data_IF_190987640888
#
_entry.id   IF_190987640888
#
_cell.length_a   1.000
_cell.length_b   1.000
_cell.length_c   1.000
_cell.angle_alpha   90.00
_cell.angle_beta   90.00
_cell.angle_gamma   90.00
#
_symmetry.space_group_name_H-M   'P 1'
#
loop_
_entity.id
_entity.type
_entity.pdbx_description
1 polymer ?
#
# COMPACT_ATOMS: atom_id res chain seq x y z
N UNK A 1 -13.92 -10.14 14.91
CA UNK A 1 -13.14 -10.91 15.04
C UNK A 1 -12.04 -10.85 15.77
N UNK A 2 -11.31 -9.38 16.20
CA UNK A 2 -10.24 -8.98 16.91
C UNK A 2 -11.00 -9.13 18.35
N UNK A 3 -12.07 -8.50 18.65
CA UNK A 3 -12.62 -8.49 20.07
C UNK A 3 -13.39 -9.84 20.69
N UNK A 4 -13.38 -10.57 19.46
CA UNK A 4 -13.78 -12.40 20.11
C UNK A 4 -12.31 -13.00 20.71
N UNK A 5 -11.70 -12.71 19.73
CA UNK A 5 -10.02 -13.11 20.24
C UNK A 5 -9.82 -13.00 21.69
N UNK A 6 -9.64 -11.49 21.65
CA UNK A 6 -9.44 -11.22 23.32
C UNK A 6 -9.92 -11.55 24.41
N UNK A 7 -11.35 -11.77 24.41
CA UNK A 7 -12.81 -11.42 25.29
C UNK A 7 -12.66 -13.30 25.21
N UNK A 8 -12.17 -13.90 24.41
CA UNK A 8 -12.12 -15.01 24.28
C UNK A 8 -11.38 -16.00 25.03
N UNK A 9 -9.94 -15.19 25.60
CA UNK A 9 -9.11 -15.20 26.50
C UNK A 9 -9.75 -15.55 27.84
N UNK A 10 -10.68 -14.98 28.79
CA UNK A 10 -11.06 -14.85 29.45
C UNK A 10 -12.31 -16.11 30.06
N UNK A 11 -12.49 -16.64 31.17
CA UNK A 11 -13.93 -17.47 31.22
C UNK A 11 -13.46 -19.10 31.04
N UNK A 12 -12.02 -19.29 31.29
CA UNK A 12 -12.00 -20.75 30.11
C UNK A 12 -11.71 -21.73 31.33
N UNK A 13 -12.10 -21.35 32.86
CA UNK A 13 -12.04 -22.35 33.29
C UNK A 13 -13.41 -22.21 33.72
N UNK A 14 -14.71 -21.84 33.52
CA UNK A 14 -15.99 -21.79 33.60
C UNK A 14 -16.51 -20.77 34.85
N UNK A 15 -15.55 -20.06 34.98
CA UNK A 15 -16.01 -18.71 35.96
C UNK A 15 -16.32 -17.39 35.49
N UNK A 16 -17.45 -16.96 36.39
CA UNK A 16 -17.77 -15.36 35.41
C UNK A 16 -16.68 -14.76 35.33
N UNK A 17 -16.80 -14.36 34.32
CA UNK A 17 -15.46 -13.10 33.85
C UNK A 17 -16.08 -12.12 33.07
N UNK A 18 -15.31 -10.21 33.34
CA UNK A 18 -16.44 -9.16 32.63
C UNK A 18 -15.36 -8.56 31.96
N UNK A 19 -15.76 -8.55 30.59
CA UNK A 19 -15.30 -7.53 29.84
C UNK A 19 -15.93 -6.37 29.33
N UNK A 20 -14.83 -5.08 29.49
CA UNK A 20 -15.76 -3.85 29.42
C UNK A 20 -15.23 -3.62 28.33
N UNK A 21 -16.14 -2.45 26.59
CA UNK A 21 -15.99 -2.28 25.81
C UNK A 21 -15.64 -0.60 25.99
N UNK A 22 -14.91 0.31 26.01
CA UNK A 22 -14.71 1.81 26.06
C UNK A 22 -14.71 2.24 24.48
N UNK A 23 -15.97 2.70 24.33
CA UNK A 23 -16.06 3.35 22.86
C UNK A 23 -16.20 4.94 23.00
N UNK A 24 -15.33 5.27 21.77
CA UNK A 24 -15.37 6.78 21.50
C UNK A 24 -15.50 7.13 19.99
N UNK A 25 -16.38 7.76 19.69
CA UNK A 25 -16.82 8.27 18.35
C UNK A 25 -15.18 8.82 17.66
N UNK A 26 -14.37 9.57 18.12
CA UNK A 26 -13.04 10.18 17.40
C UNK A 26 -12.40 9.08 17.14
N UNK A 27 -12.26 8.09 18.01
CA UNK A 27 -11.40 6.76 17.51
C UNK A 27 -12.21 6.15 16.56
N UNK A 28 -13.60 5.41 16.44
CA UNK A 28 -14.13 5.15 15.42
C UNK A 28 -13.73 6.12 13.65
N UNK A 29 -14.30 7.58 13.78
CA UNK A 29 -13.47 8.03 12.44
C UNK A 29 -12.53 7.88 12.62
N UNK A 30 -11.15 7.89 13.19
CA UNK A 30 -10.16 7.84 12.61
C UNK A 30 -9.57 6.25 12.10
N UNK A 31 -10.10 5.26 13.21
CA UNK A 31 -9.95 3.96 12.49
C UNK A 31 -10.54 3.40 11.34
N UNK A 32 -11.71 4.26 10.97
CA UNK A 32 -12.49 4.15 9.37
C UNK A 32 -11.66 5.20 8.46
N UNK A 33 -11.30 5.82 8.43
CA UNK A 33 -10.47 7.01 7.92
C UNK A 33 -9.17 6.16 7.58
N UNK A 34 -8.47 5.24 8.73
CA UNK A 34 -7.03 4.71 8.14
C UNK A 34 -7.62 3.13 7.28
N UNK A 35 -8.58 2.68 7.69
CA UNK A 35 -9.07 1.79 5.95
C UNK A 35 -9.29 2.59 4.57
N UNK A 36 -9.09 3.54 4.41
CA UNK A 36 -8.58 4.23 2.79
C UNK A 36 -7.64 4.57 2.63
N UNK A 37 -6.34 3.93 3.78
CA UNK A 37 -5.26 3.96 3.68
C UNK A 37 -4.51 3.52 2.75
N UNK A 38 -4.83 2.44 2.36
CA UNK A 38 -4.57 1.04 1.04
C UNK A 38 -5.13 1.31 0.04
N UNK A 39 -6.38 1.76 -0.33
CA UNK A 39 -7.00 2.21 -1.57
C UNK A 39 -6.12 2.76 -3.08
N UNK A 40 -6.60 2.49 -3.93
CA UNK A 40 -5.74 2.80 -5.22
C UNK A 40 -6.80 3.39 -5.95
N UNK A 41 -6.02 4.14 -6.80
CA UNK A 41 -7.28 4.71 -7.95
C UNK A 41 -6.43 4.21 -8.98
N UNK A 42 -7.53 3.82 -9.92
CA UNK A 42 -7.25 3.10 -11.17
C UNK A 42 -6.06 3.90 -12.20
N UNK A 43 -5.74 4.94 -12.18
CA UNK A 43 -5.10 5.56 -12.85
C UNK A 43 -3.45 5.06 -12.61
N UNK A 44 -3.28 4.94 -10.95
CA UNK A 44 -2.04 4.09 -10.42
C UNK A 44 -1.53 3.09 -10.70
N UNK A 45 -2.97 2.57 -10.16
CA UNK A 45 -2.43 0.59 -11.12
C UNK A 45 -2.33 0.92 -12.74
N UNK A 46 -3.17 1.52 -13.30
CA UNK A 46 -2.67 1.20 -14.82
C UNK A 46 -1.10 1.90 -14.94
N UNK A 47 -1.03 2.96 -14.33
CA UNK A 47 0.93 3.17 -14.66
C UNK A 47 1.73 2.44 -14.18
N UNK A 48 1.42 1.89 -12.69
CA UNK A 48 1.74 0.35 -12.20
C UNK A 48 1.99 -0.73 -13.16
N UNK A 49 0.94 -1.01 -13.36
CA UNK A 49 1.31 -2.23 -14.58
C UNK A 49 1.48 -1.78 -15.73
N UNK A 50 1.82 -0.46 -16.19
CA UNK A 50 2.45 0.11 -17.65
C UNK A 50 4.05 -0.11 -17.15
N UNK A 51 4.39 0.20 -16.12
CA UNK A 51 5.62 -0.04 -15.76
C UNK A 51 6.23 -1.68 -15.73
N UNK A 52 5.69 -2.19 -15.22
CA UNK A 52 5.85 -3.48 -14.84
C UNK A 52 6.15 -3.93 -15.86
N UNK A 53 5.46 -3.91 -17.16
CA UNK A 53 4.94 -4.83 -18.47
C UNK A 53 5.60 -4.05 -19.43
N UNK A 54 6.91 -2.97 -19.22
CA UNK A 54 7.09 -2.27 -19.94
C UNK A 54 8.23 -2.62 -21.14
N UNK A 55 8.38 -2.22 -22.71
CA UNK A 55 9.06 -3.14 -23.49
C UNK A 55 10.53 -3.40 -23.14
N UNK A 56 11.65 -2.89 -22.00
CA UNK A 56 12.35 -3.39 -21.54
C UNK A 56 12.33 -4.67 -20.55
N UNK A 57 10.95 -5.25 -20.45
CA UNK A 57 10.79 -6.39 -20.05
C UNK A 57 10.23 -7.70 -21.18
N UNK A 58 10.53 -7.27 -22.45
CA UNK A 58 10.44 -7.66 -23.52
C UNK A 58 11.11 -9.17 -23.69
N UNK A 59 12.58 -9.33 -23.10
CA UNK A 59 12.97 -10.37 -22.98
C UNK A 59 12.57 -11.29 -22.45
N UNK A 60 12.31 -12.71 -22.73
CA UNK A 60 11.68 -13.69 -22.16
C UNK A 60 12.85 -14.43 -21.48
N UNK A 61 12.33 -14.48 -20.25
CA UNK A 61 12.74 -14.47 -18.67
C UNK A 61 14.08 -14.38 -18.13
N UNK A 62 13.75 -12.48 -18.52
CA UNK A 62 14.72 -11.78 -18.11
C UNK A 62 14.25 -11.16 -15.91
N UNK A 63 15.26 -10.87 -15.65
CA UNK A 63 14.53 -10.95 -14.55
C UNK A 63 14.68 -9.16 -14.50
N UNK A 64 13.45 -9.14 -13.94
CA UNK A 64 13.45 -7.56 -13.49
C UNK A 64 13.06 -7.11 -12.33
N UNK A 65 13.29 -5.92 -11.93
CA UNK A 65 13.40 -5.52 -10.49
C UNK A 65 12.39 -3.93 -10.42
N UNK A 66 12.10 -3.95 -9.33
CA UNK A 66 11.46 -2.85 -8.63
C UNK A 66 11.49 -2.23 -7.52
N UNK A 67 12.52 -1.33 -7.36
CA UNK A 67 13.29 -0.54 -6.09
C UNK A 67 11.74 -0.07 -5.58
N UNK A 68 11.50 -0.43 -4.12
CA UNK A 68 10.14 -0.33 -3.51
C UNK A 68 10.63 1.06 -3.31
N UNK A 69 10.65 2.05 -2.65
CA UNK A 69 10.86 3.25 -2.17
C UNK A 69 10.51 4.72 -3.33
N UNK A 70 11.26 3.95 -4.42
CA UNK A 70 11.04 4.88 -5.63
C UNK A 70 9.80 4.55 -6.06
N UNK A 71 9.22 3.13 -6.35
CA UNK A 71 8.01 2.99 -6.99
C UNK A 71 6.83 3.26 -6.17
N UNK A 72 6.81 3.11 -4.51
CA UNK A 72 6.38 3.53 -3.49
C UNK A 72 5.70 5.05 -3.80
N UNK A 73 6.95 6.15 -3.51
CA UNK A 73 6.43 7.17 -4.13
C UNK A 73 5.83 7.79 -5.45
N UNK A 74 6.38 6.85 -6.39
CA UNK A 74 6.28 7.27 -7.91
C UNK A 74 4.70 6.77 -8.44
N UNK A 75 4.11 5.83 -7.64
CA UNK A 75 2.64 5.35 -8.21
C UNK A 75 2.07 5.86 -6.59
N UNK A 76 2.30 6.45 -5.71
CA UNK A 76 1.99 6.58 -4.42
C UNK A 76 1.04 5.28 -3.75
N UNK A 77 1.52 4.27 -3.64
CA UNK A 77 1.40 2.78 -2.76
C UNK A 77 2.03 2.35 -2.17
N UNK A 78 1.42 2.09 -1.27
CA UNK A 78 2.36 1.33 -0.03
C UNK A 78 3.10 -0.29 -0.83
N UNK A 79 4.13 -0.58 -0.07
CA UNK A 79 4.92 -1.25 -0.68
C UNK A 79 3.77 -2.95 0.06
N UNK A 80 3.12 -3.42 0.11
CA UNK A 80 2.13 -4.31 0.73
C UNK A 80 1.30 -4.42 -0.22
N UNK A 81 0.66 -3.34 -0.91
CA UNK A 81 -0.24 -2.78 -1.76
C UNK A 81 0.29 -3.08 -3.27
N UNK A 82 1.61 -3.00 -3.65
CA UNK A 82 1.99 -3.23 -4.76
C UNK A 82 2.49 -4.77 -4.92
N UNK A 83 2.77 -5.12 -3.58
CA UNK A 83 3.24 -6.88 -3.45
C UNK A 83 2.10 -7.40 -3.74
N UNK A 84 0.60 -7.15 -3.11
CA UNK A 84 -0.68 -7.75 -3.50
C UNK A 84 -0.99 -7.72 -4.51
N UNK A 85 -0.91 -6.87 -5.33
CA UNK A 85 -1.16 -6.50 -7.00
C UNK A 85 -0.06 -7.54 -7.54
N UNK A 86 1.36 -7.91 -7.31
CA UNK A 86 2.09 -8.71 -7.73
C UNK A 86 1.77 -9.59 -7.52
N UNK A 87 1.61 -10.76 -6.34
CA UNK A 87 1.04 -11.53 -6.07
C UNK A 87 -0.16 -12.06 -7.05
N UNK A 88 -0.96 -11.09 -6.90
CA UNK A 88 -2.59 -11.38 -7.35
C UNK A 88 -2.22 -11.79 -9.37
N UNK A 89 -1.09 -10.70 -9.51
CA UNK A 89 -0.63 -11.23 -11.20
C UNK A 89 0.13 -12.58 -11.12
N UNK A 90 0.59 -13.10 -10.24
CA UNK A 90 1.15 -14.49 -10.01
C UNK A 90 0.06 -15.54 -9.77
N UNK A 91 -0.84 -15.61 -8.96
CA UNK A 91 -1.69 -16.43 -8.77
C UNK A 91 -3.18 -16.33 -9.08
N UNK A 92 -3.45 -15.73 -10.57
CA UNK A 92 -4.54 -15.51 -11.36
C UNK A 92 -4.85 -16.75 -12.07
N UNK A 93 -5.69 -16.61 -12.73
CA UNK A 93 -6.02 -17.72 -13.54
C UNK A 93 -5.00 -17.45 -14.81
N UNK A 94 -4.56 -15.99 -15.37
CA UNK A 94 -3.14 -15.94 -16.02
C UNK A 94 -2.78 -15.36 -15.46
N UNK A 95 -1.27 -16.37 -15.26
CA UNK A 95 -0.11 -16.00 -14.13
C UNK A 95 0.80 -15.22 -15.40
N UNK A 96 0.84 -13.74 -15.20
CA UNK A 96 1.31 -12.76 -15.83
C UNK A 96 2.83 -13.18 -15.34
N UNK A 97 2.99 -13.49 -14.17
CA UNK A 97 4.37 -13.26 -13.75
C UNK A 97 4.83 -13.71 -12.76
N UNK A 98 5.91 -14.37 -12.56
CA UNK A 98 6.64 -15.14 -10.81
C UNK A 98 7.70 -14.39 -10.21
N UNK A 99 7.02 -14.26 -9.19
CA UNK A 99 8.07 -13.77 -8.10
C UNK A 99 8.85 -14.51 -7.62
N UNK A 100 10.09 -13.60 -7.43
CA UNK A 100 11.34 -14.13 -7.32
C UNK A 100 11.67 -13.89 -5.60
N UNK A 101 12.64 -13.86 -4.82
CA UNK A 101 13.09 -13.59 -3.97
C UNK A 101 13.44 -12.09 -3.35
N UNK A 102 12.38 -11.17 -2.95
CA UNK A 102 12.94 -9.54 -2.68
C UNK A 102 14.64 -9.49 -1.76
N UNK A 103 15.32 -8.76 -2.47
CA UNK A 103 16.49 -8.45 -2.55
C UNK A 103 16.98 -7.24 -2.55
N UNK A 104 18.10 -6.37 -2.24
CA UNK A 104 18.90 -5.10 -2.04
C UNK A 104 19.49 -5.05 -3.81
N UNK A 105 19.19 -4.11 -4.78
CA UNK A 105 19.39 -5.00 -6.16
C UNK A 105 20.75 -4.36 -6.37
N UNK A 106 20.97 -2.96 -5.85
CA UNK A 106 22.43 -2.41 -6.43
C UNK A 106 23.34 -2.75 -5.54
N UNK A 107 24.59 -3.46 -6.34
CA UNK A 107 25.46 -3.81 -5.40
C UNK A 107 26.92 -2.29 -5.32
N UNK A 108 27.45 -2.06 -4.46
CA UNK A 108 28.76 -1.54 -4.77
C UNK A 108 30.07 -2.33 -4.08
N UNK A 109 30.69 -2.47 -4.34
CA UNK A 109 31.84 -4.09 -4.50
C UNK A 109 33.37 -3.15 -4.84
N UNK A 110 34.17 -3.58 -3.76
CA UNK A 110 35.46 -2.45 -3.72
C UNK A 110 36.48 -4.02 -3.59
N UNK A 111 37.18 -3.79 -4.66
CA UNK A 111 38.49 -5.02 -4.70
C UNK A 111 39.81 -4.40 -3.77
N UNK A 112 40.11 -5.41 -3.08
CA UNK A 112 41.16 -5.13 -2.51
C UNK A 112 42.53 -5.99 -3.00
N UNK A 113 42.60 -7.61 -3.18
CA UNK A 113 43.39 -8.11 -3.25
C UNK A 113 44.09 -8.47 -4.60
N UNK A 114 42.99 -9.01 -5.27
CA UNK A 114 43.26 -9.31 -6.72
C UNK A 114 43.07 -8.25 -7.87
N UNK A 115 43.48 -7.82 -8.61
CA UNK A 115 42.50 -6.96 -9.66
C UNK A 115 41.56 -7.37 -10.39
N UNK A 116 40.61 -6.85 -10.68
CA UNK A 116 39.36 -7.43 -11.12
C UNK A 116 39.36 -7.80 -12.33
N UNK A 117 40.17 -7.08 -13.20
CA UNK A 117 40.37 -8.39 -14.82
C UNK A 117 40.77 -9.61 -14.22
N UNK A 118 42.27 -9.87 -13.40
CA UNK A 118 42.45 -10.70 -13.29
C UNK A 118 41.58 -12.13 -12.76
N UNK A 119 40.12 -11.81 -11.73
CA UNK A 119 39.50 -12.91 -11.30
C UNK A 119 37.95 -12.89 -12.41
N UNK A 120 38.13 -11.58 -13.31
CA UNK A 120 37.20 -12.30 -14.53
C UNK A 120 37.66 -12.94 -15.38
N UNK A 121 39.20 -13.11 -15.62
CA UNK A 121 39.18 -14.26 -16.80
C UNK A 121 39.13 -15.52 -16.07
N UNK A 122 38.81 -15.90 -14.82
CA UNK A 122 38.49 -17.21 -13.98
C UNK A 122 37.13 -17.23 -13.68
N UNK A 123 36.34 -16.07 -13.66
CA UNK A 123 34.89 -16.22 -13.37
C UNK A 123 33.93 -15.67 -13.99
N UNK A 124 32.93 -16.01 -14.55
CA UNK A 124 32.38 -15.27 -15.49
C UNK A 124 31.38 -14.40 -14.96
N UNK A 125 31.13 -14.72 -14.11
CA UNK A 125 29.80 -13.85 -12.74
C UNK A 125 30.74 -12.27 -12.57
N UNK A 126 32.01 -12.53 -12.23
CA UNK A 126 33.04 -11.67 -11.97
C UNK A 126 32.93 -10.66 -13.33
N UNK A 127 33.69 -11.32 -14.48
CA UNK A 127 33.18 -10.38 -15.57
C UNK A 127 32.24 -9.81 -16.42
N UNK A 128 30.88 -10.45 -16.13
CA UNK A 128 29.55 -9.70 -15.98
C UNK A 128 29.57 -8.51 -15.08
N UNK A 129 29.81 -8.78 -13.93
CA UNK A 129 29.85 -7.62 -12.56
C UNK A 129 31.00 -6.44 -13.47
N UNK A 130 31.83 -6.73 -13.61
CA UNK A 130 33.03 -5.39 -14.40
C UNK A 130 31.93 -4.98 -15.58
N UNK A 131 31.81 -5.75 -16.51
CA UNK A 131 30.91 -4.97 -17.23
C UNK A 131 30.26 -4.13 -17.66
N UNK A 132 29.34 -4.51 -16.33
CA UNK A 132 27.36 -4.27 -15.93
C UNK A 132 28.32 -2.62 -15.33
N UNK A 133 28.84 -2.86 -14.57
CA UNK A 133 28.93 -1.74 -13.31
C UNK A 133 29.51 -0.67 -13.62
N UNK A 134 29.26 0.50 -13.39
CA UNK A 134 29.61 1.65 -13.35
C UNK A 134 30.47 2.00 -12.33
N UNK A 135 32.08 2.38 -12.77
CA UNK A 135 33.03 2.66 -11.70
C UNK A 135 33.17 3.88 -11.05
N UNK A 136 33.04 4.04 -10.09
CA UNK A 136 32.86 5.16 -9.52
C UNK A 136 34.40 5.49 -7.94
N UNK A 137 35.31 6.48 -7.98
CA UNK A 137 36.59 5.97 -7.17
C UNK A 137 36.63 4.86 -7.04
N UNK A 138 37.60 4.15 -8.21
CA UNK A 138 37.42 2.37 -7.20
C UNK A 138 36.54 1.35 -7.06
N UNK A 139 35.43 1.84 -6.87
CA UNK A 139 34.24 1.88 -6.48
C UNK A 139 33.40 0.92 -7.80
N UNK A 140 33.10 -0.18 -7.81
CA UNK A 140 32.16 -0.79 -8.70
C UNK A 140 30.63 -1.13 -8.65
N UNK A 141 29.51 -0.47 -9.07
CA UNK A 141 28.64 0.04 -8.60
C UNK A 141 27.64 -0.96 -9.94
N UNK A 142 27.11 -1.57 -9.52
CA UNK A 142 26.20 -2.19 -10.70
C UNK A 142 24.80 -3.17 -9.87
N UNK A 143 23.73 -3.22 -10.85
CA UNK A 143 22.63 -4.29 -10.55
C UNK A 143 22.30 -5.27 -10.69
N UNK A 144 22.22 -6.23 -9.26
CA UNK A 144 22.15 -7.80 -9.64
C UNK A 144 21.36 -8.00 -10.53
N UNK A 145 19.76 -7.93 -10.71
CA UNK A 145 19.41 -8.80 -11.51
C UNK A 145 20.00 -8.39 -13.14
N UNK A 146 20.57 -7.44 -13.19
CA UNK A 146 21.09 -6.87 -14.96
C UNK A 146 22.31 -8.15 -14.66
N UNK A 147 22.72 -7.87 -14.12
CA UNK A 147 24.75 -8.80 -14.04
C UNK A 147 23.65 -10.45 -14.18
N UNK A 148 23.01 -10.64 -13.35
CA UNK A 148 22.07 -11.98 -13.51
C UNK A 148 21.41 -12.66 -15.15
N UNK A 149 20.97 -11.65 -15.14
CA UNK A 149 20.21 -11.68 -16.53
C UNK A 149 20.80 -11.32 -18.28
N UNK A 150 22.09 -10.74 -17.62
CA UNK A 150 23.49 -10.88 -18.76
C UNK A 150 23.82 -12.34 -19.63
N UNK A 151 23.73 -12.82 -18.06
CA UNK A 151 24.74 -14.21 -18.20
C UNK A 151 23.67 -15.99 -18.33
N UNK A 152 22.53 -15.29 -17.52
CA UNK A 152 21.55 -16.23 -17.30
C UNK A 152 21.59 -17.14 -16.34
N UNK A 153 21.58 -16.68 -15.50
CA UNK A 153 21.96 -17.04 -14.02
C UNK A 153 20.97 -16.39 -12.96
N UNK A 154 21.03 -17.46 -11.88
CA UNK A 154 19.88 -17.13 -11.13
C UNK A 154 20.74 -15.82 -10.02
N UNK A 155 19.78 -14.81 -9.71
CA UNK A 155 20.59 -13.93 -8.60
C UNK A 155 20.99 -14.07 -7.55
N UNK A 156 20.34 -15.41 -6.30
CA UNK A 156 21.41 -16.08 -5.60
C UNK A 156 22.92 -16.64 -6.04
N UNK A 157 23.06 -16.97 -7.44
CA UNK A 157 24.13 -17.59 -7.93
C UNK A 157 25.20 -16.41 -7.74
N UNK A 158 24.97 -15.36 -8.37
CA UNK A 158 25.66 -13.94 -8.02
C UNK A 158 26.14 -13.27 -6.84
N UNK A 159 24.95 -13.37 -5.67
CA UNK A 159 25.37 -13.17 -4.28
C UNK A 159 26.35 -14.28 -4.05
N UNK A 160 25.59 -15.66 -4.06
CA UNK A 160 26.68 -16.66 -3.31
C UNK A 160 28.31 -16.79 -3.93
N UNK A 161 28.51 -15.73 -5.07
CA UNK A 161 30.15 -15.70 -5.84
C UNK A 161 30.08 -14.57 -4.78
N UNK A 162 29.75 -13.06 -4.97
CA UNK A 162 30.13 -12.09 -3.61
C UNK A 162 30.36 -12.77 -2.75
N UNK A 163 29.64 -13.63 -1.96
CA UNK A 163 29.93 -13.81 -0.49
C UNK A 163 31.44 -14.70 -0.65
N UNK A 164 31.08 -15.58 -1.60
CA UNK A 164 32.51 -16.14 -1.65
C UNK A 164 34.08 -15.28 -1.80
N UNK A 165 34.15 -14.64 -2.34
CA UNK A 165 34.93 -13.29 -2.71
C UNK A 165 35.28 -12.60 -1.84
N UNK A 166 34.31 -12.62 -0.68
CA UNK A 166 34.22 -11.58 0.52
C UNK A 166 35.16 -12.78 1.60
N UNK A 167 34.57 -13.79 1.77
CA UNK A 167 35.20 -15.15 2.46
C UNK A 167 36.83 -15.19 2.46
N UNK A 168 37.28 -15.12 0.64
CA UNK A 168 38.37 -15.01 0.44
C UNK A 168 39.19 -13.86 0.96
N UNK A 169 38.90 -12.84 0.96
CA UNK A 169 39.54 -11.29 1.45
C UNK A 169 39.26 -10.56 0.21
N UNK A 170 38.96 -11.16 -0.88
CA UNK A 170 39.03 -10.39 -2.33
C UNK A 170 38.46 -9.32 -2.38
N UNK A 171 37.29 -8.74 -2.14
CA UNK A 171 36.07 -7.53 -1.74
C UNK A 171 35.35 -7.83 -0.84
N UNK A 172 35.18 -6.37 -0.34
CA UNK A 172 33.70 -5.94 0.76
C UNK A 172 32.93 -5.50 -0.22
N UNK A 173 31.46 -5.45 0.14
CA UNK A 173 30.60 -5.09 -0.67
C UNK A 173 29.52 -4.32 0.59
N UNK A 174 28.76 -3.42 -0.24
CA UNK A 174 27.35 -2.88 0.44
C UNK A 174 26.00 -3.35 -0.88
N UNK A 175 24.97 -3.18 -0.06
CA UNK A 175 23.83 -3.63 -1.18
C UNK A 175 22.90 -2.51 0.08
N UNK A 176 21.86 -1.87 -1.40
CA UNK A 176 21.24 -1.26 -0.89
C UNK A 176 20.05 -1.41 -1.99
N UNK A 177 18.70 -0.37 -1.80
CA UNK A 177 17.40 -0.56 -2.96
C UNK A 177 16.92 -1.62 -3.39
N UNK A 178 16.43 -2.15 -1.60
CA UNK A 178 14.96 -3.00 -1.82
C UNK A 178 14.09 -2.82 -2.80
N UNK A 179 14.11 -4.49 -3.31
CA UNK A 179 13.27 -4.20 -4.90
C UNK A 179 12.40 -5.64 -4.70
N UNK A 180 10.86 -5.58 -5.36
CA UNK A 180 10.26 -6.71 -5.77
C UNK A 180 10.67 -6.91 -6.88
N UNK A 181 11.47 -8.19 -7.22
CA UNK A 181 11.90 -9.16 -8.25
C UNK A 181 11.10 -10.21 -8.83
N UNK A 182 11.15 -10.02 -10.04
CA UNK A 182 10.29 -11.13 -11.06
C UNK A 182 10.21 -11.46 -12.40
N UNK A 183 9.92 -11.73 -12.48
CA UNK A 183 10.05 -12.54 -14.25
C UNK A 183 8.63 -12.65 -14.97
N UNK A 184 8.67 -11.83 -16.16
CA UNK A 184 7.31 -11.69 -17.22
C UNK A 184 6.76 -12.83 -17.37
N UNK A 185 6.16 -13.50 -17.69
CA UNK A 185 6.05 -15.25 -18.33
C UNK A 185 4.95 -14.93 -19.47
N UNK A 186 3.36 -14.05 -19.37
CA UNK A 186 3.24 -13.78 -20.44
C UNK A 186 2.11 -12.03 -20.17
N UNK A 187 2.23 -11.13 -20.87
CA UNK A 187 2.17 -9.72 -21.37
C UNK A 187 0.46 -9.42 -21.52
N UNK A 188 -0.03 -8.75 -20.52
CA UNK A 188 -1.46 -8.51 -20.75
C UNK A 188 -1.73 -8.00 -22.32
N UNK A 189 -2.71 -8.45 -22.91
CA UNK A 189 -3.80 -7.83 -24.28
C UNK A 189 -4.13 -6.34 -23.79
N UNK A 190 -4.35 -6.31 -22.74
CA UNK A 190 -5.36 -4.98 -22.76
C UNK A 190 -4.97 -4.69 -20.96
N UNK A 191 -3.70 -4.24 -20.71
CA UNK A 191 -3.53 -3.04 -19.80
C UNK A 191 -4.72 -2.02 -18.77
N UNK A 192 -5.10 -1.36 -19.63
CA UNK A 192 -6.75 -0.71 -19.23
C UNK A 192 -7.70 -1.56 -18.40
N UNK A 193 -8.17 -2.95 -19.06
CA UNK A 193 -9.40 -3.73 -18.84
C UNK A 193 -8.56 -4.40 -17.61
N UNK A 194 -7.27 -4.57 -17.45
CA UNK A 194 -6.40 -5.31 -16.05
C UNK A 194 -6.36 -4.84 -14.90
N UNK A 195 -6.38 -3.28 -15.49
CA UNK A 195 -6.19 -1.88 -14.15
C UNK A 195 -7.64 -2.16 -13.81
N UNK A 196 -8.63 -1.90 -14.25
CA UNK A 196 -9.97 -1.29 -14.10
C UNK A 196 -10.74 -2.89 -13.22
N UNK A 197 -10.23 -4.56 -13.17
CA UNK A 197 -10.22 -5.39 -13.04
C UNK A 197 -9.81 -5.31 -11.18
N UNK A 198 -8.57 -4.91 -11.28
CA UNK A 198 -8.05 -5.05 -10.61
C UNK A 198 -7.85 -3.97 -9.23
N UNK A 199 -8.50 -2.86 -10.00
CA UNK A 199 -9.32 -1.05 -8.60
C UNK A 199 -10.22 -1.99 -8.59
N UNK A 200 -11.01 -2.41 -8.84
CA UNK A 200 -12.33 -3.10 -8.77
C UNK A 200 -12.66 -3.95 -7.65
N UNK A 201 -11.69 -5.26 -7.35
CA UNK A 201 -11.08 -5.61 -6.57
C UNK A 201 -10.84 -5.16 -5.53
N UNK A 202 -9.55 -4.21 -5.58
CA UNK A 202 -8.99 -3.57 -4.20
C UNK A 202 -10.31 -2.73 -3.83
N UNK A 203 -11.02 -2.34 -4.14
CA UNK A 203 -11.95 -1.42 -3.51
C UNK A 203 -13.11 -2.02 -2.96
N UNK A 204 -13.58 -3.14 -3.18
CA UNK A 204 -14.38 -4.11 -2.55
C UNK A 204 -13.51 -4.63 -1.23
N UNK A 205 -12.43 -4.65 -1.29
CA UNK A 205 -11.66 -5.48 -0.36
C UNK A 205 -11.53 -4.15 0.88
N UNK A 206 -11.22 -2.71 -0.07
CA UNK A 206 -11.18 -1.33 1.12
C UNK A 206 -12.92 -1.25 1.41
N UNK A 207 -13.87 -1.58 0.86
CA UNK A 207 -15.08 -1.12 0.96
C UNK A 207 -15.49 -2.57 2.30
N UNK A 208 -15.00 -3.41 1.78
CA UNK A 208 -15.44 -4.69 3.43
C UNK A 208 -14.30 -4.31 4.59
N UNK A 209 -13.53 -3.44 4.40
CA UNK A 209 -12.65 -3.08 5.61
C UNK A 209 -13.51 -1.94 6.32
N UNK A 210 -14.00 -0.89 5.50
CA UNK A 210 -14.96 0.10 6.08
C UNK A 210 -15.96 -0.80 6.67
N UNK A 211 -16.78 -1.16 5.90
CA UNK A 211 -18.22 -2.24 6.67
C UNK A 211 -17.97 -2.77 7.97
N UNK A 212 -16.76 -4.01 8.18
CA UNK A 212 -16.20 -4.10 9.17
C UNK A 212 -15.99 -3.31 10.07
N UNK A 213 -15.66 -2.26 10.22
CA UNK A 213 -16.04 -1.31 11.31
C UNK A 213 -17.08 -0.64 11.47
N UNK A 214 -17.89 0.29 10.93
CA UNK A 214 -19.19 0.42 10.81
C UNK A 214 -20.16 -0.40 11.70
N UNK A 215 -19.91 -2.06 11.22
CA UNK A 215 -21.04 -3.26 11.78
C UNK A 215 -20.27 -3.06 13.40
N UNK A 216 -19.03 -3.08 13.86
CA UNK A 216 -18.63 -2.74 15.17
C UNK A 216 -19.43 -2.06 15.70
N UNK A 217 -19.06 -0.55 15.07
CA UNK A 217 -19.48 0.70 15.66
C UNK A 217 -21.22 0.62 15.92
N UNK A 218 -21.85 0.22 15.35
CA UNK A 218 -22.88 0.04 15.36
C UNK A 218 -23.38 -0.91 16.02
N UNK A 219 -22.85 -2.39 16.79
CA UNK A 219 -23.19 -3.01 17.45
C UNK A 219 -22.87 -2.39 19.02
N UNK A 220 -21.56 -1.78 19.28
CA UNK A 220 -21.39 -0.78 20.38
C UNK A 220 -22.14 0.42 20.56
N UNK A 221 -22.92 1.02 19.83
CA UNK A 221 -23.42 2.47 20.46
C UNK A 221 -25.26 1.45 20.75
N UNK A 222 -25.50 0.18 19.76
CA UNK A 222 -27.06 0.02 20.12
C UNK A 222 -27.00 -0.56 21.53
N UNK A 223 -25.36 -0.70 22.01
CA UNK A 223 -25.66 -1.41 23.43
C UNK A 223 -25.99 -0.64 24.53
N UNK A 224 -24.95 1.10 24.09
CA UNK A 224 -24.73 2.21 24.82
C UNK A 224 -26.09 2.73 25.22
N UNK A 225 -27.60 2.83 23.78
CA UNK A 225 -27.98 3.51 23.75
C UNK A 225 -29.63 3.00 24.34
N UNK A 226 -29.45 1.38 24.75
CA UNK A 226 -30.22 0.68 25.79
C UNK A 226 -30.40 1.13 27.34
N UNK A 227 -29.13 2.34 27.60
CA UNK A 227 -29.46 2.32 29.25
C UNK A 227 -30.41 3.17 29.81
N UNK A 228 -31.41 3.02 29.48
CA UNK A 228 -32.57 3.91 30.35
C UNK A 228 -33.17 3.38 31.64
N UNK A 229 -32.01 2.06 31.96
CA UNK A 229 -33.07 1.46 32.91
C UNK A 229 -31.47 1.32 34.21
N UNK A 230 -32.17 1.07 35.18
CA UNK A 230 -30.97 1.09 36.69
C UNK A 230 -29.84 0.09 36.33
N UNK A 231 -28.42 0.60 36.67
CA UNK A 231 -26.89 0.11 36.84
C UNK A 231 -27.15 -1.46 37.05
N UNK A 232 -27.72 -2.55 37.72
CA UNK A 232 -27.74 -3.71 37.92
C UNK A 232 -28.37 -4.28 36.74
N UNK A 233 -29.37 -3.75 36.50
CA UNK A 233 -30.10 -4.65 35.27
C UNK A 233 -29.50 -4.22 33.88
N UNK A 234 -28.30 -3.23 33.98
CA UNK A 234 -28.05 -2.77 32.70
C UNK A 234 -27.20 -3.34 31.84
N UNK A 235 -26.34 -4.09 32.81
CA UNK A 235 -24.89 -4.58 31.99
C UNK A 235 -25.63 -6.23 31.36
N UNK A 236 -26.54 -6.96 31.97
CA UNK A 236 -27.07 -8.04 31.00
C UNK A 236 -27.63 -7.65 29.72
N UNK A 237 -28.32 -6.67 29.82
CA UNK A 237 -29.23 -6.32 28.21
C UNK A 237 -28.07 -5.73 27.21
N UNK A 238 -26.82 -4.76 27.91
CA UNK A 238 -26.10 -4.64 27.12
C UNK A 238 -25.50 -6.18 26.48
N UNK A 239 -24.95 -7.01 27.34
CA UNK A 239 -24.26 -7.84 26.79
C UNK A 239 -24.95 -8.94 25.75
N UNK A 240 -26.14 -9.19 26.08
CA UNK A 240 -27.41 -9.70 25.12
C UNK A 240 -27.29 -9.50 23.32
N UNK A 241 -27.45 -7.57 23.94
CA UNK A 241 -27.64 -7.12 22.17
C UNK A 241 -26.21 -7.26 21.69
N UNK A 242 -25.00 -7.16 22.06
CA UNK A 242 -23.41 -7.57 21.58
C UNK A 242 -23.45 -8.74 21.34
N UNK A 243 -24.03 -10.39 21.95
CA UNK A 243 -23.83 -11.00 21.87
C UNK A 243 -25.04 -11.24 20.33
N UNK A 244 -26.24 -11.05 20.60
CA UNK A 244 -27.13 -11.18 19.68
C UNK A 244 -26.55 -10.59 18.27
N UNK A 245 -25.71 -9.20 18.25
CA UNK A 245 -24.95 -8.57 16.89
C UNK A 245 -23.76 -9.03 16.52
N UNK A 246 -23.56 -9.91 17.51
CA UNK A 246 -21.88 -10.96 16.86
C UNK A 246 -22.58 -11.88 16.33
N UNK A 247 -23.68 -12.66 17.16
CA UNK A 247 -24.12 -13.50 16.32
C UNK A 247 -24.41 -13.64 15.37
N UNK A 248 -25.15 -11.92 14.63
CA UNK A 248 -25.55 -12.22 13.77
C UNK A 248 -24.62 -11.97 12.86
N UNK A 249 -23.72 -11.39 12.70
CA UNK A 249 -22.28 -10.70 11.96
C UNK A 249 -21.79 -12.61 11.63
N UNK A 250 -21.46 -13.50 12.47
CA UNK A 250 -20.98 -14.69 11.74
C UNK A 250 -21.77 -15.75 10.92
N UNK A 251 -23.23 -15.83 11.82
CA UNK A 251 -24.03 -16.33 10.86
C UNK A 251 -24.59 -15.84 9.28
N UNK A 252 -24.67 -14.91 9.62
CA UNK A 252 -25.44 -13.78 8.58
C UNK A 252 -24.31 -13.56 6.83
N UNK A 253 -24.80 -13.32 6.05
CA UNK A 253 -24.29 -12.85 4.73
C UNK A 253 -23.81 -11.75 4.79
N UNK A 254 -22.50 -11.81 3.99
CA UNK A 254 -21.24 -10.27 4.42
C UNK A 254 -22.28 -9.00 4.16
N UNK A 255 -23.55 -9.00 3.43
CA UNK A 255 -24.48 -7.96 2.81
C UNK A 255 -25.25 -7.29 4.13
N UNK A 256 -24.72 -7.29 5.22
CA UNK A 256 -25.11 -6.33 6.18
C UNK A 256 -25.20 -5.18 5.81
N UNK A 257 -26.00 -4.27 4.99
CA UNK A 257 -26.78 -2.50 5.30
C UNK A 257 -26.48 -2.17 6.69
N UNK A 258 -25.34 -1.64 7.12
CA UNK A 258 -25.23 -0.68 8.79
C UNK A 258 -25.13 0.57 8.35
N UNK A 259 -26.07 1.87 8.58
CA UNK A 259 -26.12 2.78 8.67
C UNK A 259 -25.09 3.44 8.98
N UNK A 260 -23.86 4.18 8.03
CA UNK A 260 -22.37 4.87 8.80
C UNK A 260 -22.81 5.85 9.63
N UNK A 261 -22.12 6.36 10.84
CA UNK A 261 -22.72 7.87 11.04
C UNK A 261 -21.77 9.03 10.49
N UNK A 262 -21.28 8.80 9.17
CA UNK A 262 -20.73 9.69 8.51
C UNK A 262 -21.99 10.91 8.24
N UNK A 263 -21.04 12.19 7.67
CA UNK A 263 -22.09 13.29 6.50
C UNK A 263 -21.98 13.44 5.26
N UNK A 264 -23.06 13.39 4.69
CA UNK A 264 -23.16 13.27 3.22
C UNK A 264 -23.05 14.81 2.43
N UNK A 265 -23.56 15.45 3.74
CA UNK A 265 -23.18 17.20 2.92
C UNK A 265 -22.74 17.97 3.75
N UNK A 266 -21.43 18.59 3.23
CA UNK A 266 -20.73 19.83 3.90
C UNK A 266 -20.51 21.07 3.17
N UNK A 267 -20.94 22.34 3.51
CA UNK A 267 -21.22 23.59 2.66
C UNK A 267 -20.06 24.21 2.44
N UNK A 268 -19.07 23.51 2.96
CA UNK A 268 -17.11 24.52 3.17
C UNK A 268 -16.34 23.69 2.32
N UNK A 269 -16.42 22.12 2.27
CA UNK A 269 -15.77 21.61 1.71
C UNK A 269 -15.13 21.95 0.34
N UNK A 270 -16.23 21.92 -0.74
CA UNK A 270 -15.59 22.38 -1.69
C UNK A 270 -14.98 23.39 -2.09
N UNK A 271 -15.12 24.67 -1.28
CA UNK A 271 -14.24 25.92 -1.15
C UNK A 271 -12.93 25.69 -0.40
N UNK A 272 -12.68 24.63 0.74
CA UNK A 272 -11.74 24.16 1.63
C UNK A 272 -10.61 23.47 0.60
N UNK A 273 -11.53 22.40 -0.49
CA UNK A 273 -10.10 22.31 -1.42
C UNK A 273 -10.14 23.07 -2.49
N UNK A 274 -11.01 23.92 -3.14
CA UNK A 274 -10.45 25.27 -3.98
C UNK A 274 -9.13 25.44 -3.10
N UNK A 275 -8.72 25.83 -1.77
CA UNK A 275 -8.07 27.07 -1.09
C UNK A 275 -7.14 26.38 -0.92
N UNK A 276 -6.84 24.91 -0.58
CA UNK A 276 -6.50 23.87 -0.60
C UNK A 276 -5.52 23.57 -1.69
N UNK A 277 -5.69 23.44 -2.92
CA UNK A 277 -5.29 23.37 -4.46
C UNK A 277 -4.49 24.58 -4.27
N UNK A 278 -4.84 25.68 -4.22
CA UNK A 278 -4.47 27.05 -4.28
C UNK A 278 -3.28 27.20 -3.81
N UNK A 279 -3.31 26.96 -2.46
CA UNK A 279 -2.31 27.23 -1.66
C UNK A 279 -1.05 25.92 -1.92
N UNK A 280 -0.98 24.68 -2.69
CA UNK A 280 0.10 23.95 -2.90
C UNK A 280 -0.18 23.61 -4.09
N UNK A 281 -0.34 24.65 -5.34
CA UNK A 281 0.19 24.58 -6.81
C UNK A 281 1.53 23.87 -7.08
N UNK A 282 2.35 23.50 -6.05
CA UNK A 282 3.66 22.98 -6.67
C UNK A 282 3.38 21.60 -6.82
N UNK A 283 2.33 20.99 -5.89
CA UNK A 283 2.19 19.70 -6.09
C UNK A 283 0.96 19.20 -6.57
N UNK A 284 1.03 17.75 -7.49
CA UNK A 284 0.27 17.19 -8.38
C UNK A 284 -0.59 16.37 -7.44
N UNK A 285 -1.85 16.56 -7.46
CA UNK A 285 -2.78 15.41 -6.55
C UNK A 285 -3.65 14.81 -7.69
N UNK A 286 -3.94 13.50 -6.88
CA UNK A 286 -5.09 12.73 -7.27
C UNK A 286 -6.16 13.03 -6.33
N UNK A 287 -7.55 13.11 -7.04
CA UNK A 287 -8.53 12.97 -5.84
C UNK A 287 -8.93 12.48 -4.71
N UNK A 288 -8.19 11.30 -4.46
CA UNK A 288 -7.93 10.58 -3.25
C UNK A 288 -6.90 10.68 -2.24
N UNK A 289 -6.08 11.51 -3.38
CA UNK A 289 -4.55 12.16 -2.32
C UNK A 289 -5.11 13.41 -1.53
N UNK A 290 -6.23 13.75 -2.14
CA UNK A 290 -6.78 15.11 -1.71
C UNK A 290 -7.69 14.68 -0.07
N UNK A 291 -8.45 13.47 -0.31
CA UNK A 291 -9.32 12.60 0.24
C UNK A 291 -8.82 12.13 1.63
N UNK A 292 -7.43 11.51 1.35
CA UNK A 292 -6.68 11.27 2.41
C UNK A 292 -6.24 12.63 3.46
N UNK A 293 -5.66 13.41 2.50
CA UNK A 293 -5.50 14.90 3.24
C UNK A 293 -6.43 15.18 4.33
N UNK A 294 -7.99 15.18 3.68
CA UNK A 294 -9.09 15.99 4.62
C UNK A 294 -9.57 15.10 5.48
N UNK A 295 -9.36 13.46 5.25
CA UNK A 295 -9.16 12.82 6.17
C UNK A 295 -8.06 12.61 7.38
N UNK A 296 -6.79 13.25 7.14
CA UNK A 296 -5.90 13.09 8.10
C UNK A 296 -4.98 11.78 7.72
N UNK A 297 -4.94 11.15 6.83
CA UNK A 297 -4.70 10.09 6.37
C UNK A 297 -3.34 9.75 5.37
N UNK A 298 -1.95 9.87 5.88
CA UNK A 298 -0.92 9.86 5.14
C UNK A 298 -0.59 8.78 3.54
N UNK A 299 -0.12 9.53 2.62
CA UNK A 299 0.44 8.38 1.53
C UNK A 299 2.01 8.48 0.99
N UNK A 300 2.68 7.36 0.63
CA UNK A 300 3.87 7.75 0.21
C UNK A 300 4.11 8.95 -0.73
N UNK A 301 3.61 9.49 -1.18
CA UNK A 301 3.76 10.67 -2.38
C UNK A 301 3.76 11.80 -1.33
N UNK A 302 2.23 11.80 -0.42
CA UNK A 302 1.78 12.31 0.83
C UNK A 302 2.21 12.20 2.22
N UNK A 303 3.58 12.24 2.46
CA UNK A 303 3.28 11.71 3.81
C UNK A 303 3.07 12.52 5.33
N UNK A 304 2.96 11.79 6.22
CA UNK A 304 2.16 12.73 7.90
C UNK A 304 3.25 13.48 8.11
N UNK A 305 4.51 13.65 7.80
CA UNK A 305 5.73 14.13 8.28
C UNK A 305 5.82 15.77 7.54
N UNK A 306 4.97 16.09 6.82
CA UNK A 306 5.38 16.78 6.02
C UNK A 306 3.68 17.59 6.05
N UNK A 307 2.72 16.48 5.41
CA UNK A 307 0.99 16.98 5.07
C UNK A 307 0.20 17.03 6.36
N UNK A 308 0.54 16.78 7.44
CA UNK A 308 -0.31 16.77 9.22
C UNK A 308 -0.15 18.07 9.67
N UNK A 309 0.32 18.97 8.81
CA UNK A 309 1.05 20.73 9.12
C UNK A 309 0.07 21.34 8.57
N UNK A 310 -0.68 20.77 7.68
CA UNK A 310 -1.64 21.72 7.16
C UNK A 310 -3.09 21.57 8.00
N UNK A 311 -3.62 23.18 8.03
CA UNK A 311 -4.81 22.78 8.43
C UNK A 311 -6.19 22.45 7.79
N UNK A 312 -5.98 21.50 6.89
CA UNK A 312 -7.19 20.87 6.24
C UNK A 312 -6.50 19.49 6.63
N UNK A 313 -5.69 19.00 7.03
CA UNK A 313 -5.50 17.42 7.46
C UNK A 313 -6.69 17.14 8.80
N UNK A 314 -7.67 15.79 8.11
CA UNK A 314 -8.49 15.29 9.28
C UNK A 314 -9.54 16.32 9.48
N UNK A 315 -9.44 17.44 8.81
CA UNK A 315 -10.40 18.60 8.78
C UNK A 315 -11.97 17.26 8.35
N UNK A 316 -12.27 16.96 7.89
CA UNK A 316 -13.16 16.28 7.05
C UNK A 316 -13.90 14.43 7.77
N UNK A 317 -12.56 14.08 8.88
CA UNK A 317 -12.62 13.01 9.13
C UNK A 317 -14.54 12.56 8.99
N UNK A 318 -15.38 13.13 9.42
CA UNK A 318 -16.71 12.70 10.05
C UNK A 318 -17.41 12.43 8.56
N UNK A 319 -16.76 13.14 7.56
CA UNK A 319 -17.71 13.00 6.31
C UNK A 319 -17.57 11.51 5.58
N UNK A 320 -18.40 11.33 4.17
CA UNK A 320 -18.14 9.97 3.58
C UNK A 320 -16.46 10.18 2.50
N UNK A 321 -15.52 9.28 2.84
CA UNK A 321 -14.50 9.56 2.08
C UNK A 321 -14.89 9.40 0.24
N UNK A 322 -15.88 8.94 -0.39
CA UNK A 322 -16.37 9.08 -1.45
C UNK A 322 -16.96 10.36 -1.75
N UNK A 323 -17.85 11.03 -1.08
CA UNK A 323 -18.26 12.51 -1.03
C UNK A 323 -17.23 13.57 -0.90
N UNK A 324 -15.63 13.59 -0.11
CA UNK A 324 -15.01 14.11 -0.59
C UNK A 324 -13.73 13.78 -1.88
N UNK A 325 -13.68 12.60 -2.31
CA UNK A 325 -13.08 12.19 -3.57
C UNK A 325 -14.18 13.34 -4.75
N UNK A 326 -15.23 13.20 -4.79
CA UNK A 326 -16.00 13.57 -5.70
C UNK A 326 -15.62 15.12 -5.96
N UNK A 327 -15.79 15.98 -4.70
CA UNK A 327 -15.61 17.13 -4.55
C UNK A 327 -14.19 17.73 -5.29
N UNK A 328 -13.42 16.62 -4.41
CA UNK A 328 -12.03 16.84 -4.74
C UNK A 328 -11.68 16.76 -6.22
N UNK A 329 -12.48 15.52 -7.15
CA UNK A 329 -12.02 15.67 -8.64
C UNK A 329 -12.82 16.57 -9.40
N UNK A 330 -13.91 16.76 -8.77
CA UNK A 330 -14.54 18.36 -9.68
C UNK A 330 -13.54 19.84 -9.82
N UNK A 331 -13.36 20.05 -8.76
CA UNK A 331 -12.29 21.20 -8.18
C UNK A 331 -11.29 20.81 -8.78
N UNK A 332 -10.28 19.76 -9.08
CA UNK A 332 -9.49 19.12 -9.75
C UNK A 332 -9.49 20.05 -11.55
N UNK A 333 -10.74 19.35 -11.77
CA UNK A 333 -10.68 19.52 -13.11
C UNK A 333 -11.01 21.11 -13.57
N UNK A 334 -11.61 21.78 -12.64
CA UNK A 334 -11.51 22.88 -12.50
C UNK A 334 -10.67 24.01 -12.45
N UNK A 335 -9.35 23.47 -11.71
CA UNK A 335 -7.96 23.98 -11.47
C UNK A 335 -7.32 24.01 -12.55
N UNK A 336 -7.64 22.60 -13.42
CA UNK A 336 -6.93 22.29 -14.58
C UNK A 336 -6.87 23.29 -15.78
N UNK A 337 -8.09 23.52 -16.11
CA UNK A 337 -8.57 24.42 -16.99
C UNK A 337 -8.76 25.72 -16.22
N UNK A 338 -8.61 26.46 -15.49
CA UNK A 338 -7.99 28.01 -15.28
C UNK A 338 -6.80 27.91 -15.66
N UNK A 339 -5.57 27.21 -14.89
CA UNK A 339 -4.43 26.92 -15.29
C UNK A 339 -4.03 26.98 -16.58
N UNK A 340 -5.00 26.25 -17.52
CA UNK A 340 -4.92 26.29 -19.02
C UNK A 340 -4.86 28.03 -19.71
N UNK A 341 -6.17 27.99 -19.66
CA UNK A 341 -6.76 29.37 -19.69
C UNK A 341 -6.03 30.46 -19.29
N UNK A 342 -5.09 30.32 -18.39
CA UNK A 342 -4.00 31.47 -18.05
C UNK A 342 -2.63 31.47 -18.17
N UNK A 343 -2.26 30.27 -19.10
CA UNK A 343 -1.02 29.72 -19.72
C UNK A 343 -1.07 30.37 -21.52
N UNK A 344 -2.45 30.78 -22.01
CA UNK A 344 -2.59 31.51 -23.18
C UNK A 344 -2.69 32.45 -23.13
#
# INVERSE_FOLDING_TARGET
MHLLQETGRAGRDGRLSYCHLFYDDTTYLKLRSLSHSDGVDEYAVGKFLTHVFSSETKQHEKICSLVIESASHKFDMKEQVMQTILTHLELGEVQYLRMLPQLNVCCTLNFHKSFPNTLAARNIIVAAIVKKSHVKQGLYVFDIPAVASSIGVATSDVLAEIQTLKMKGEVTYEMKDPAFCYTVLEFPKDICSLSSHLTKWLAEIETCKVRKLDIMSSAAVAAMNDSSTSEVSSGAKQTLILQSRILDYFNGDDKCNTPSKTTQNCAFLRADIKVFLQSNRHAKFTPRAIARIMHGVGSPAFPNSVWSKTHFWGRYMSVEFSVIMEAAQTELFNFVDRNAALAT
#
